data_IF_927257072173
#
_entry.id   IF_927257072173
#
_cell.length_a   1.000
_cell.length_b   1.000
_cell.length_c   1.000
_cell.angle_alpha   90.00
_cell.angle_beta   90.00
_cell.angle_gamma   90.00
#
_symmetry.space_group_name_H-M   'P 1'
#
loop_
_entity.id
_entity.type
_entity.pdbx_description
1 polymer ?
#
# COMPACT_ATOMS: atom_id res chain seq x y z
N UNK A 1 10.59 -4.32 -6.52
CA UNK A 1 9.83 -4.54 -5.75
C UNK A 1 8.77 -4.26 -6.93
N UNK A 2 7.76 -5.40 -6.37
CA UNK A 2 6.33 -5.87 -6.73
C UNK A 2 5.37 -5.03 -6.17
N UNK A 3 4.39 -4.40 -6.63
CA UNK A 3 3.35 -4.02 -6.03
C UNK A 3 2.40 -4.31 -6.91
N UNK A 4 1.32 -5.47 -5.97
CA UNK A 4 0.05 -6.08 -6.61
C UNK A 4 -0.77 -4.76 -6.42
N UNK A 5 -2.05 -4.59 -7.40
CA UNK A 5 -3.00 -2.88 -7.24
C UNK A 5 -4.00 -4.08 -8.41
N UNK A 6 -5.36 -2.83 -7.89
CA UNK A 6 -6.57 -3.17 -8.78
C UNK A 6 -7.32 -1.74 -8.95
N UNK A 7 -8.09 -1.52 -9.80
CA UNK A 7 -8.10 -0.16 -9.68
C UNK A 7 -9.65 0.29 -8.47
N UNK A 8 -9.45 0.19 -7.26
CA UNK A 8 -9.88 0.58 -6.45
C UNK A 8 -9.31 1.84 -5.15
N UNK A 9 -9.95 2.39 -4.09
CA UNK A 9 -9.19 2.79 -3.75
C UNK A 9 -8.04 2.48 -2.51
N UNK A 10 -8.10 1.78 -2.09
CA UNK A 10 -6.68 1.42 -1.26
C UNK A 10 -5.48 1.61 -2.29
N UNK A 11 -5.52 0.58 -3.08
CA UNK A 11 -3.98 0.61 -3.82
C UNK A 11 -3.92 1.65 -4.53
N UNK A 12 -4.68 2.28 -5.19
CA UNK A 12 -4.65 3.82 -5.70
C UNK A 12 -3.25 4.76 -5.18
N UNK A 13 -3.86 4.44 -4.19
CA UNK A 13 -3.24 5.03 -2.69
C UNK A 13 -1.53 5.35 -2.80
N UNK A 14 -1.79 3.53 -2.70
CA UNK A 14 -0.03 3.30 -2.86
C UNK A 14 0.64 3.78 -4.38
N UNK A 15 -0.08 3.21 -5.18
CA UNK A 15 0.15 3.64 -6.33
C UNK A 15 1.00 4.77 -6.42
N UNK A 16 -0.50 5.78 -6.48
CA UNK A 16 -0.06 7.22 -6.31
C UNK A 16 1.58 7.78 -5.75
N UNK A 17 1.66 6.86 -4.58
CA UNK A 17 2.72 7.32 -3.62
C UNK A 17 4.05 6.93 -4.23
N UNK A 18 4.24 5.46 -4.78
CA UNK A 18 4.59 5.24 -5.11
C UNK A 18 5.63 6.08 -6.65
N UNK A 19 4.46 6.17 -7.83
CA UNK A 19 4.96 6.83 -8.92
C UNK A 19 5.24 8.55 -8.76
N UNK A 20 5.10 9.17 -7.64
CA UNK A 20 5.66 10.53 -6.56
C UNK A 20 6.61 10.32 -6.40
N UNK A 21 7.04 9.20 -5.41
CA UNK A 21 8.81 8.99 -5.20
C UNK A 21 9.34 8.71 -6.47
N UNK A 22 9.06 8.06 -7.40
CA UNK A 22 9.85 7.01 -7.98
C UNK A 22 10.35 5.83 -7.99
N UNK A 23 9.61 4.77 -7.15
CA UNK A 23 9.75 3.57 -6.68
C UNK A 23 10.21 3.15 -7.45
N UNK A 24 11.20 2.30 -7.08
CA UNK A 24 11.58 1.38 -8.45
C UNK A 24 10.52 0.22 -8.51
N UNK A 25 9.51 0.02 -8.64
CA UNK A 25 8.04 -1.17 -8.81
C UNK A 25 7.90 -1.44 -9.88
N UNK A 26 7.29 -2.61 -9.81
CA UNK A 26 6.99 -3.61 -10.83
C UNK A 26 5.36 -3.62 -10.48
N UNK A 27 4.66 -3.02 -11.42
CA UNK A 27 3.29 -3.03 -10.96
C UNK A 27 2.71 -4.20 -11.76
N UNK A 28 1.77 -4.90 -10.77
CA UNK A 28 1.21 -6.39 -10.86
C UNK A 28 -0.19 -6.11 -10.55
N UNK A 29 -1.19 -6.01 -11.80
CA UNK A 29 -2.41 -6.13 -11.90
C UNK A 29 -3.47 -7.30 -11.23
N UNK A 30 -4.15 -7.01 -10.02
CA UNK A 30 -5.23 -8.14 -9.88
C UNK A 30 -6.04 -7.95 -10.04
N UNK A 31 -6.68 -9.23 -11.00
CA UNK A 31 -7.95 -8.91 -11.71
C UNK A 31 -9.22 -9.47 -10.43
N UNK A 32 -10.04 -8.74 -9.63
CA UNK A 32 -10.63 -9.10 -8.47
C UNK A 32 -11.80 -9.39 -9.36
N UNK A 33 -12.28 -9.01 -10.09
CA UNK A 33 -13.81 -10.09 -10.98
C UNK A 33 -13.55 -11.38 -11.12
N UNK A 34 -12.31 -11.01 -11.78
CA UNK A 34 -11.35 -12.99 -11.91
C UNK A 34 -11.98 -13.68 -10.51
N UNK A 35 -11.62 -13.18 -8.93
CA UNK A 35 -10.95 -13.14 -7.91
C UNK A 35 -9.81 -14.09 -8.07
N UNK A 36 -9.04 -12.97 -8.40
CA UNK A 36 -7.52 -13.61 -8.59
C UNK A 36 -6.73 -13.05 -7.11
N UNK A 37 -7.64 -12.22 -6.05
CA UNK A 37 -7.06 -11.70 -4.65
C UNK A 37 -7.37 -13.01 -4.01
N UNK A 38 -8.23 -14.39 -4.44
CA UNK A 38 -8.59 -15.13 -3.42
C UNK A 38 -7.94 -16.65 -3.89
N UNK A 39 -7.13 -16.32 -4.85
CA UNK A 39 -6.10 -17.51 -5.50
C UNK A 39 -5.20 -18.27 -4.20
N UNK A 40 -4.84 -19.37 -3.95
CA UNK A 40 -3.98 -20.05 -2.93
C UNK A 40 -2.69 -19.48 -3.03
N UNK A 41 -2.22 -18.80 -4.46
CA UNK A 41 -0.87 -18.32 -4.72
C UNK A 41 -1.16 -17.01 -4.36
N UNK A 42 -2.10 -16.23 -4.34
CA UNK A 42 -2.32 -14.28 -3.95
C UNK A 42 -2.04 -14.34 -2.00
N UNK A 43 -3.16 -15.52 -1.34
CA UNK A 43 -3.38 -15.94 -0.24
C UNK A 43 -2.03 -16.09 0.78
N UNK A 44 -1.11 -16.88 -0.11
CA UNK A 44 0.26 -17.29 0.42
C UNK A 44 0.77 -16.02 0.63
N UNK A 45 0.43 -14.67 -0.21
CA UNK A 45 1.47 -13.28 0.20
C UNK A 45 0.35 -12.33 1.01
N UNK A 46 -0.54 -12.35 1.02
CA UNK A 46 -1.73 -11.39 2.03
C UNK A 46 -2.56 -12.55 2.04
N UNK A 47 -2.61 -13.20 3.34
CA UNK A 47 -4.25 -14.12 3.71
C UNK A 47 -5.02 -13.02 4.08
N UNK A 48 -5.24 -11.76 4.25
CA UNK A 48 -6.27 -11.43 4.18
C UNK A 48 -7.15 -10.97 2.43
N UNK A 49 -6.37 -11.45 1.51
CA UNK A 49 -7.39 -11.95 0.37
C UNK A 49 -7.32 -10.22 -0.11
N UNK A 50 -6.44 -9.18 -0.16
CA UNK A 50 -7.11 -8.40 -0.66
C UNK A 50 -5.72 -7.13 -1.07
N UNK A 51 -5.87 -6.30 -1.84
CA UNK A 51 -5.29 -5.17 -2.58
C UNK A 51 -5.21 -4.29 -1.56
N UNK A 52 -3.79 -3.28 -1.57
CA UNK A 52 -2.72 -3.66 -2.24
C UNK A 52 -1.33 -4.54 -1.28
N UNK A 53 -0.79 -5.35 -1.99
CA UNK A 53 0.24 -6.35 -1.68
C UNK A 53 1.90 -6.03 -1.91
N UNK A 54 2.90 -5.68 -1.29
CA UNK A 54 4.12 -4.74 -1.88
C UNK A 54 4.99 -6.26 -1.54
N UNK A 55 6.32 -6.64 -2.49
CA UNK A 55 7.16 -7.64 -2.19
C UNK A 55 8.10 -6.31 -2.49
N UNK A 56 8.99 -6.68 -1.13
CA UNK A 56 10.24 -5.84 -1.23
C UNK A 56 11.01 -6.84 -0.48
N UNK A 57 11.83 -7.57 -1.49
CA UNK A 57 13.26 -8.80 -1.41
C UNK A 57 12.52 -9.93 -0.65
N UNK A 58 12.44 -10.01 -0.02
CA UNK A 58 11.77 -11.06 1.63
C UNK A 58 10.76 -10.25 2.28
N UNK A 59 10.68 -9.47 1.94
CA UNK A 59 9.71 -8.71 3.12
C UNK A 59 8.24 -8.51 2.01
N UNK A 60 7.23 -9.26 2.69
CA UNK A 60 6.09 -8.89 2.36
C UNK A 60 5.22 -8.27 2.86
N UNK A 61 4.58 -6.81 2.52
CA UNK A 61 3.70 -5.56 3.26
C UNK A 61 2.62 -5.70 3.07
N UNK A 62 1.50 -5.79 3.58
CA UNK A 62 -0.33 -5.43 3.06
C UNK A 62 -0.89 -4.12 3.92
N UNK A 63 -2.12 -3.38 3.73
CA UNK A 63 -2.23 -1.79 4.18
C UNK A 63 -1.62 -1.06 3.50
N UNK A 64 -2.54 -0.54 2.43
CA UNK A 64 -2.15 0.99 2.31
C UNK A 64 -1.08 2.04 2.28
N UNK A 65 -1.77 2.31 3.92
CA UNK A 65 -0.84 3.25 4.60
C UNK A 65 0.70 2.83 5.01
N UNK A 66 0.66 1.07 5.39
CA UNK A 66 2.30 0.98 5.76
C UNK A 66 3.17 0.49 4.40
N UNK A 67 2.20 0.48 3.02
CA UNK A 67 3.29 0.24 2.24
C UNK A 67 3.54 1.71 1.58
N UNK A 68 2.72 2.50 1.92
CA UNK A 68 2.90 4.25 1.78
C UNK A 68 4.46 4.68 2.41
N UNK A 69 3.95 4.26 3.66
CA UNK A 69 5.06 4.59 4.44
C UNK A 69 6.52 3.68 4.32
N UNK A 70 6.58 2.73 4.03
CA UNK A 70 7.64 1.74 3.66
C UNK A 70 8.32 2.23 2.42
N UNK A 71 7.76 2.94 1.66
CA UNK A 71 7.70 3.46 -0.02
C UNK A 71 8.79 4.86 0.60
N UNK A 72 8.25 5.61 1.40
CA UNK A 72 8.45 6.53 1.73
C UNK A 72 10.15 6.74 2.56
N UNK A 73 10.29 5.98 3.37
CA UNK A 73 11.03 5.50 4.31
C UNK A 73 12.38 5.21 3.13
N UNK A 74 12.19 4.18 2.22
CA UNK A 74 12.96 3.92 1.46
C UNK A 74 13.62 5.16 0.33
N UNK A 75 12.77 6.04 0.31
CA UNK A 75 13.30 7.41 -0.91
C UNK A 75 13.45 8.09 0.07
N UNK A 76 13.89 7.77 1.60
CA UNK A 76 14.32 9.36 2.49
C UNK A 76 13.49 10.67 2.05
N UNK A 77 12.13 10.53 2.02
CA UNK A 77 11.36 11.22 1.94
C UNK A 77 10.46 12.19 3.00
N UNK A 78 9.84 12.93 3.14
CA UNK A 78 9.69 13.35 4.30
C UNK A 78 7.93 13.52 4.18
N UNK A 79 7.11 12.83 3.31
CA UNK A 79 6.09 11.90 3.35
C UNK A 79 6.12 10.89 4.44
N UNK A 80 6.99 10.31 5.03
CA UNK A 80 7.31 9.95 6.10
C UNK A 80 8.55 10.33 6.96
N UNK A 81 7.92 11.55 8.03
CA UNK A 81 8.93 11.70 8.35
C UNK A 81 9.63 11.03 9.41
N UNK A 82 11.02 11.54 9.52
CA UNK A 82 11.70 10.65 10.73
C UNK A 82 11.97 11.57 11.90
N UNK A 83 11.38 12.34 12.20
CA UNK A 83 11.05 13.41 13.01
C UNK A 83 9.47 13.52 14.47
N UNK A 84 9.73 14.50 14.74
CA UNK A 84 8.56 14.97 15.39
C UNK A 84 6.98 14.72 14.74
N UNK A 85 7.00 15.40 13.11
CA UNK A 85 6.15 15.13 12.45
C UNK A 85 5.35 14.02 11.88
N UNK A 86 6.26 12.80 12.14
CA UNK A 86 5.86 11.44 12.35
C UNK A 86 4.56 11.24 12.94
N UNK A 87 4.66 11.54 14.12
CA UNK A 87 3.43 11.46 14.58
C UNK A 87 2.13 12.09 13.92
N UNK A 88 2.10 12.99 13.72
CA UNK A 88 0.93 14.01 13.14
C UNK A 88 0.37 13.49 11.77
N UNK A 89 1.72 12.80 11.14
CA UNK A 89 1.49 12.00 10.00
C UNK A 89 0.78 10.98 10.62
N UNK A 90 0.91 9.94 11.04
CA UNK A 90 0.57 8.84 11.28
C UNK A 90 -1.47 9.28 12.51
N UNK A 91 -0.85 10.35 12.58
CA UNK A 91 -2.69 10.55 13.42
C UNK A 91 -3.54 10.97 12.05
N UNK A 92 -2.74 11.63 11.14
CA UNK A 92 -4.05 11.72 9.86
C UNK A 92 -3.95 10.12 9.42
N UNK A 93 -3.36 9.39 8.78
CA UNK A 93 -3.22 8.07 8.27
C UNK A 93 -4.44 7.14 8.90
N UNK A 94 -4.13 7.40 10.39
CA UNK A 94 -5.42 6.53 11.51
C UNK A 94 -7.02 7.19 11.57
N UNK A 95 -6.53 8.77 11.09
CA UNK A 95 -8.16 9.28 11.10
C UNK A 95 -8.46 8.76 9.97
N UNK A 96 -7.77 8.97 8.46
CA UNK A 96 -8.62 8.77 6.92
C UNK A 96 -9.02 7.17 7.03
N UNK A 97 -7.80 6.22 7.74
CA UNK A 97 -8.66 4.84 7.49
C UNK A 97 -9.49 4.51 8.83
N UNK A 98 -9.84 4.71 9.85
CA UNK A 98 -11.21 4.86 10.61
C UNK A 98 -12.55 5.26 10.42
N UNK A 99 -12.17 6.95 9.71
CA UNK A 99 -13.21 7.60 9.53
C UNK A 99 -13.86 7.86 7.97
N UNK A 100 -12.79 7.80 7.30
CA UNK A 100 -12.95 8.53 5.82
C UNK A 100 -13.39 7.37 4.66
N UNK A 101 -12.35 5.92 4.70
CA UNK A 101 -11.69 5.10 3.77
C UNK A 101 -13.10 4.21 4.18
N UNK A 102 -13.75 3.70 5.02
CA UNK A 102 -14.74 3.36 5.07
C UNK A 102 -15.84 3.50 4.23
N UNK A 103 -16.11 4.91 3.98
CA UNK A 103 -17.05 5.79 3.23
C UNK A 103 -16.57 5.38 1.50
N UNK A 104 -15.35 5.55 1.37
CA UNK A 104 -14.86 5.84 -0.22
C UNK A 104 -14.70 4.56 -0.37
N UNK A 105 -14.05 3.54 0.22
CA UNK A 105 -13.57 2.25 -0.15
C UNK A 105 -14.74 1.31 -1.21
#
# INVERSE_FOLDING_TARGET
MKLYWSDVTSPRKACVVAKYLQSPVEYAYVDLGRGEHKTPAYLALNPNGKVPTLIDGTRVLWEADAIMCHLAARSDSDLWPQDDRQIETLRWLSWAGQEFNPVTS
#
